data_IF_417087304654
#
_entry.id   IF_417087304654
#
_cell.length_a   1.000
_cell.length_b   1.000
_cell.length_c   1.000
_cell.angle_alpha   90.00
_cell.angle_beta   90.00
_cell.angle_gamma   90.00
#
_symmetry.space_group_name_H-M   'P 1'
#
loop_
_entity.id
_entity.type
_entity.pdbx_description
1 polymer ?
#
# COMPACT_ATOMS: atom_id res chain seq x y z
N UNK A 1 -4.28 -9.88 -12.19
CA UNK A 1 -3.37 -9.71 -10.48
C UNK A 1 -4.03 -9.55 -9.28
N UNK A 2 -3.68 -10.99 -8.78
CA UNK A 2 -4.68 -10.90 -7.33
C UNK A 2 -3.89 -11.34 -6.12
N UNK A 3 -3.26 -9.86 -5.91
CA UNK A 3 -2.43 -9.56 -4.67
C UNK A 3 -3.53 -9.96 -3.65
N UNK A 4 -3.34 -10.15 -2.02
CA UNK A 4 -3.84 -10.29 -1.18
C UNK A 4 -3.28 -9.05 -0.03
N UNK A 5 -3.80 -8.41 0.38
CA UNK A 5 -3.11 -7.85 1.82
C UNK A 5 -3.63 -8.61 2.93
N UNK A 6 -2.47 -8.09 3.58
CA UNK A 6 -1.65 -8.54 4.65
C UNK A 6 -3.36 -8.27 5.83
N UNK A 7 -3.38 -9.30 7.05
CA UNK A 7 -4.30 -8.37 7.91
C UNK A 7 -4.06 -6.79 8.33
N UNK A 8 -2.33 -6.38 8.63
CA UNK A 8 -2.15 -5.54 9.09
C UNK A 8 -1.92 -4.19 8.19
N UNK A 9 -1.73 -4.80 6.70
CA UNK A 9 -1.58 -4.29 5.70
C UNK A 9 -3.31 -3.57 5.18
N UNK A 10 -3.89 -4.20 5.37
CA UNK A 10 -5.65 -3.58 5.40
C UNK A 10 -5.96 -2.44 6.64
N UNK A 11 -5.50 -3.01 7.72
CA UNK A 11 -5.37 -1.68 8.40
C UNK A 11 -5.10 -0.51 8.11
N UNK A 12 -3.75 -0.53 7.57
CA UNK A 12 -2.76 0.67 7.12
C UNK A 12 -3.51 1.12 6.34
N UNK A 13 -3.69 0.87 5.18
CA UNK A 13 -4.59 1.14 4.17
C UNK A 13 -5.78 1.86 4.44
N UNK A 14 -6.58 1.32 5.66
CA UNK A 14 -8.12 1.63 6.48
C UNK A 14 -7.57 3.18 6.81
N UNK A 15 -6.54 3.38 7.66
CA UNK A 15 -5.40 4.34 8.65
C UNK A 15 -5.65 5.42 7.11
N UNK A 16 -4.77 5.01 6.55
CA UNK A 16 -4.31 6.48 4.90
C UNK A 16 -5.79 6.92 4.65
N UNK A 17 -6.46 6.07 4.16
CA UNK A 17 -7.96 6.47 3.60
C UNK A 17 -8.50 7.87 4.30
N UNK A 18 -8.32 6.98 5.63
CA UNK A 18 -9.64 7.81 6.90
C UNK A 18 -8.37 8.89 7.06
N UNK A 19 -7.66 9.07 6.95
CA UNK A 19 -6.56 10.13 7.07
C UNK A 19 -6.68 11.44 5.73
N UNK A 20 -6.62 10.73 5.32
CA UNK A 20 -6.66 11.36 3.62
C UNK A 20 -8.13 12.20 3.38
N UNK A 21 -9.18 11.33 3.90
CA UNK A 21 -10.99 11.84 3.72
C UNK A 21 -10.85 12.82 4.96
N UNK A 22 -10.00 12.35 5.79
CA UNK A 22 -10.36 13.92 7.24
C UNK A 22 -9.83 15.05 6.78
N UNK A 23 -8.56 15.06 6.13
CA UNK A 23 -7.31 15.94 5.71
C UNK A 23 -7.55 17.09 4.91
N UNK A 24 -7.94 15.84 3.68
CA UNK A 24 -8.01 16.29 1.84
C UNK A 24 -9.20 16.37 1.31
N UNK A 25 -10.29 15.68 2.02
CA UNK A 25 -11.85 15.59 1.51
C UNK A 25 -12.30 14.92 0.84
N UNK A 26 -13.12 14.32 0.20
CA UNK A 26 -13.88 13.26 -0.58
C UNK A 26 -13.04 13.00 -1.94
N UNK A 27 -12.24 14.04 -2.39
CA UNK A 27 -11.57 13.60 -3.91
C UNK A 27 -10.18 13.26 -3.34
N UNK A 28 -9.63 12.82 -2.11
CA UNK A 28 -8.53 12.17 -1.96
C UNK A 28 -9.38 10.44 -2.47
N UNK A 29 -10.48 9.90 -1.87
CA UNK A 29 -10.87 8.62 -1.93
C UNK A 29 -11.30 8.59 -3.49
N UNK A 30 -11.63 9.63 -4.00
CA UNK A 30 -11.94 8.87 -5.41
C UNK A 30 -10.83 9.29 -6.43
N UNK A 31 -9.57 9.71 -6.23
CA UNK A 31 -8.70 10.53 -6.88
C UNK A 31 -7.33 9.83 -7.41
N UNK A 32 -6.45 10.46 -7.80
CA UNK A 32 -5.23 10.11 -8.07
C UNK A 32 -4.41 9.20 -7.16
N UNK A 33 -4.55 10.29 -5.76
CA UNK A 33 -3.54 9.70 -5.04
C UNK A 33 -4.08 8.51 -4.39
N UNK A 34 -5.17 7.72 -4.19
CA UNK A 34 -5.69 6.57 -3.81
C UNK A 34 -4.77 5.56 -5.22
N UNK A 35 -4.81 5.99 -6.04
CA UNK A 35 -4.03 5.23 -7.28
C UNK A 35 -2.64 5.11 -7.19
N UNK A 36 -1.95 6.61 -6.91
CA UNK A 36 -0.66 6.28 -6.79
C UNK A 36 -0.61 5.44 -4.94
N UNK A 37 -1.06 5.77 -4.45
CA UNK A 37 -0.91 5.03 -3.14
C UNK A 37 -0.55 3.36 -3.64
N UNK A 38 -1.92 2.90 -4.71
CA UNK A 38 -1.45 1.07 -4.75
C UNK A 38 -0.03 1.15 -5.82
N UNK A 39 0.32 2.08 -6.53
CA UNK A 39 1.03 1.74 -7.70
C UNK A 39 2.38 1.60 -6.44
N UNK A 40 2.62 2.47 -5.64
CA UNK A 40 3.34 2.69 -4.97
C UNK A 40 3.48 1.27 -4.08
N UNK A 41 2.64 0.62 -3.57
CA UNK A 41 2.23 -0.37 -2.41
C UNK A 41 2.86 -1.75 -3.76
N UNK A 42 2.64 -1.65 -4.95
CA UNK A 42 2.90 -2.85 -5.47
C UNK A 42 4.77 -2.66 -6.08
N UNK A 43 5.03 -1.77 -6.29
CA UNK A 43 6.58 -1.31 -6.39
C UNK A 43 7.62 -1.74 -5.31
N UNK A 44 6.60 -1.12 -4.18
CA UNK A 44 7.41 -1.72 -2.88
C UNK A 44 7.65 -3.34 -2.46
N UNK A 45 6.28 -3.51 -2.79
CA UNK A 45 5.88 -5.52 -2.71
C UNK A 45 7.57 -5.97 -3.63
N UNK A 46 7.48 -5.44 -4.93
CA UNK A 46 8.44 -5.76 -6.05
C UNK A 46 9.74 -6.04 -5.28
N UNK A 47 10.05 -4.59 -5.34
CA UNK A 47 11.65 -4.36 -4.49
C UNK A 47 11.51 -5.18 -3.56
N UNK A 48 10.78 -5.85 -2.14
CA UNK A 48 10.90 -6.66 -0.93
C UNK A 48 11.10 -7.90 -1.63
N UNK A 49 10.13 -8.60 -2.80
CA UNK A 49 10.54 -9.62 -3.17
C UNK A 49 12.12 -9.72 -3.71
N UNK A 50 12.18 -9.09 -4.64
CA UNK A 50 13.14 -9.31 -5.35
C UNK A 50 14.67 -9.69 -4.32
N UNK A 51 14.19 -9.24 -2.97
CA UNK A 51 15.69 -8.93 -2.08
C UNK A 51 15.50 -10.74 -1.33
N UNK A 52 14.65 -11.21 -1.86
CA UNK A 52 14.38 -12.62 -1.45
C UNK A 52 14.91 -13.74 -2.00
N UNK A 53 15.82 -14.93 -1.97
CA UNK A 53 16.79 -15.49 -2.55
C UNK A 53 15.22 -16.59 -2.98
N UNK A 54 14.44 -16.84 -2.77
CA UNK A 54 13.46 -17.97 -3.22
C UNK A 54 12.08 -17.54 -2.56
N UNK A 55 11.49 -16.65 -2.76
CA UNK A 55 10.11 -15.90 -2.46
C UNK A 55 9.25 -17.37 -2.24
N UNK A 56 8.47 -17.01 -1.96
CA UNK A 56 7.20 -18.36 -1.51
C UNK A 56 5.70 -17.63 -2.85
N UNK A 57 4.94 -18.51 -2.75
CA UNK A 57 4.08 -17.56 -3.25
C UNK A 57 3.51 -16.48 -2.65
N UNK A 58 3.14 -16.81 -1.24
CA UNK A 58 2.30 -16.08 -0.66
C UNK A 58 3.46 -14.93 -0.40
N UNK A 59 5.14 -15.15 -0.76
CA UNK A 59 5.80 -13.80 -0.88
C UNK A 59 5.23 -12.86 -1.90
N UNK A 60 4.97 -13.71 -2.96
CA UNK A 60 4.78 -13.29 -4.93
C UNK A 60 3.34 -12.51 -4.53
N UNK A 61 2.20 -12.80 -3.55
CA UNK A 61 0.63 -12.35 -3.39
C UNK A 61 0.94 -11.20 -2.21
N UNK A 62 1.33 -11.75 -2.02
CA UNK A 62 0.71 -10.73 -0.38
C UNK A 62 1.53 -9.18 -0.40
N UNK A 63 0.76 -8.36 0.18
CA UNK A 63 1.37 -6.66 0.00
C UNK A 63 1.05 -6.37 0.77
N UNK A 64 2.05 -6.68 2.31
CA UNK A 64 2.18 -6.82 4.00
C UNK A 64 2.27 -4.76 4.04
N UNK A 65 1.63 -4.58 5.04
CA UNK A 65 1.83 -3.47 5.91
C UNK A 65 3.34 -2.53 5.38
N UNK A 66 4.45 -3.21 5.41
CA UNK A 66 5.51 -2.31 5.01
C UNK A 66 5.78 -2.38 3.67
N UNK A 67 4.68 -2.69 2.93
CA UNK A 67 4.68 -2.58 1.51
C UNK A 67 4.05 -0.83 1.40
N UNK A 68 3.54 -0.57 2.23
CA UNK A 68 2.49 0.60 2.16
C UNK A 68 3.23 1.31 2.62
N UNK A 69 3.18 2.87 1.99
CA UNK A 69 4.12 4.34 2.51
C UNK A 69 3.41 5.01 3.72
N UNK A 70 3.41 5.09 4.09
CA UNK A 70 2.56 5.98 5.22
C UNK A 70 2.06 7.45 4.44
N UNK A 71 1.31 8.09 4.87
CA UNK A 71 1.13 9.68 4.82
C UNK A 71 1.44 10.26 4.73
N UNK A 72 2.24 10.43 6.03
CA UNK A 72 3.71 11.35 6.54
C UNK A 72 4.64 11.29 5.97
N UNK A 73 4.89 10.07 5.21
CA UNK A 73 5.84 10.26 4.65
C UNK A 73 5.77 10.69 3.12
N UNK A 74 4.72 10.89 2.40
CA UNK A 74 3.96 11.14 1.17
C UNK A 74 4.18 13.08 1.22
N UNK A 75 3.67 13.67 2.12
CA UNK A 75 3.48 14.55 2.78
C UNK A 75 4.70 15.94 2.08
N UNK A 76 6.17 15.24 2.73
CA UNK A 76 7.16 15.70 2.10
C UNK A 76 7.18 16.71 1.41
#
# INVERSE_FOLDING_TARGET
NDYVLSKNGVEKVKAIIAYGVAHKGEEFANGRLVRNLYEDMVMNHARRVNGIDKPSREDLMELKADDIPSVAEKED
#
